data_IF_831006962855
#
_entry.id   IF_831006962855
#
_cell.length_a   1.000
_cell.length_b   1.000
_cell.length_c   1.000
_cell.angle_alpha   90.00
_cell.angle_beta   90.00
_cell.angle_gamma   90.00
#
_symmetry.space_group_name_H-M   'P 1'
#
loop_
_entity.id
_entity.type
_entity.pdbx_description
1 polymer ?
#
# COMPACT_ATOMS: atom_id res chain seq x y z
N UNK A 1 -4.28 -30.14 -2.57
CA UNK A 1 -5.17 -28.73 -1.96
C UNK A 1 -4.66 -27.51 -2.95
N UNK A 2 -5.52 -26.61 -2.90
CA UNK A 2 -4.85 -25.22 -3.97
C UNK A 2 -4.23 -24.77 -2.52
N UNK A 3 -3.13 -24.27 -2.85
CA UNK A 3 -2.20 -23.65 -1.83
C UNK A 3 -2.79 -22.30 -1.72
N UNK A 4 -2.98 -21.59 -0.42
CA UNK A 4 -2.97 -20.46 0.59
C UNK A 4 -2.85 -19.27 -0.24
N UNK A 5 -3.25 -18.46 -0.69
CA UNK A 5 -2.62 -17.21 -1.28
C UNK A 5 -2.20 -16.26 -0.24
N UNK A 6 -1.87 -17.18 1.11
CA UNK A 6 -1.19 -16.14 2.15
C UNK A 6 0.24 -17.13 2.51
N UNK A 7 0.73 -18.10 1.86
CA UNK A 7 1.30 -19.27 1.88
C UNK A 7 2.96 -18.52 1.80
N UNK A 8 2.58 -17.39 0.61
CA UNK A 8 3.77 -16.67 0.10
C UNK A 8 3.67 -15.33 0.65
N UNK A 9 4.79 -15.15 1.54
CA UNK A 9 4.46 -13.44 2.07
C UNK A 9 5.24 -12.60 2.37
N UNK A 10 5.60 -11.55 2.02
CA UNK A 10 6.77 -10.51 2.59
C UNK A 10 6.32 -9.93 3.61
N UNK A 11 7.29 -9.42 4.35
CA UNK A 11 6.83 -8.20 5.88
C UNK A 11 7.31 -7.08 5.22
N UNK A 12 6.53 -6.17 5.33
CA UNK A 12 7.17 -4.68 5.19
C UNK A 12 7.36 -3.54 6.00
N UNK A 13 8.53 -3.32 6.65
CA UNK A 13 8.29 -2.62 7.56
C UNK A 13 8.19 -1.34 7.45
N UNK A 14 7.45 -0.22 7.98
CA UNK A 14 7.16 1.27 7.88
C UNK A 14 8.09 2.04 8.82
N UNK A 15 8.66 2.50 8.15
CA UNK A 15 9.47 4.00 8.53
C UNK A 15 8.57 5.09 8.24
N UNK A 16 8.14 4.96 8.18
CA UNK A 16 7.19 6.56 7.91
C UNK A 16 7.40 6.80 6.53
N UNK A 17 7.37 6.50 5.81
CA UNK A 17 8.00 7.04 4.18
C UNK A 17 6.54 7.48 3.26
N UNK A 18 6.36 8.15 2.71
CA UNK A 18 5.30 8.97 2.03
C UNK A 18 5.25 7.45 0.95
N UNK A 19 5.94 6.68 0.62
CA UNK A 19 5.96 5.58 -0.54
C UNK A 19 6.16 4.59 -0.03
N UNK A 20 6.15 3.88 1.11
CA UNK A 20 5.56 2.45 1.87
C UNK A 20 4.44 2.16 1.13
N UNK A 21 3.43 2.26 1.25
CA UNK A 21 2.32 1.76 0.59
C UNK A 21 2.68 1.21 -1.18
N UNK A 22 3.53 2.05 -1.81
CA UNK A 22 3.79 2.16 -3.17
C UNK A 22 4.50 0.61 -3.43
N UNK A 23 5.05 0.46 -2.18
CA UNK A 23 6.30 -1.17 -1.91
C UNK A 23 5.12 -2.17 -1.50
N UNK A 24 4.53 -1.89 -1.18
CA UNK A 24 2.94 -2.82 -0.69
C UNK A 24 2.39 -3.25 -2.28
N UNK A 25 2.20 -2.05 -2.86
CA UNK A 25 1.14 -1.98 -3.87
C UNK A 25 1.47 -3.07 -5.09
N UNK A 26 3.44 -2.51 -5.83
CA UNK A 26 4.62 -3.15 -6.23
C UNK A 26 4.71 -4.71 -6.43
N UNK A 27 4.55 -5.05 -4.85
CA UNK A 27 4.90 -6.80 -4.35
C UNK A 27 3.78 -7.58 -4.76
N UNK A 28 2.08 -6.61 -4.62
CA UNK A 28 0.74 -7.53 -4.42
C UNK A 28 0.55 -7.62 -5.98
N UNK A 29 1.31 -6.61 -7.36
CA UNK A 29 1.23 -6.37 -8.86
C UNK A 29 1.75 -7.38 -9.39
N UNK A 30 3.03 -7.90 -8.72
CA UNK A 30 3.91 -8.86 -9.19
C UNK A 30 3.43 -10.37 -8.37
N UNK A 31 2.04 -10.14 -7.77
CA UNK A 31 1.13 -11.91 -6.99
C UNK A 31 1.57 -12.15 -6.21
N UNK A 32 2.25 -11.36 -5.01
CA UNK A 32 2.98 -11.60 -3.47
C UNK A 32 1.84 -11.18 -2.67
N UNK A 33 1.61 -12.09 -1.84
CA UNK A 33 1.15 -11.24 -0.65
C UNK A 33 2.35 -10.45 0.19
N UNK A 34 1.58 -9.27 0.71
CA UNK A 34 2.60 -8.83 2.13
C UNK A 34 1.50 -7.94 2.82
N UNK A 35 1.97 -7.86 4.12
CA UNK A 35 1.73 -6.87 5.33
C UNK A 35 2.69 -5.51 5.27
N UNK A 36 1.97 -4.45 5.78
CA UNK A 36 2.87 -3.35 6.08
C UNK A 36 2.46 -3.33 7.53
N UNK A 37 3.42 -3.59 8.27
CA UNK A 37 3.51 -3.20 10.00
C UNK A 37 4.58 -1.89 10.19
N UNK A 38 4.38 -1.35 11.39
CA UNK A 38 5.06 -0.31 11.87
C UNK A 38 6.28 -1.14 12.36
N UNK A 39 7.62 -0.34 12.23
CA UNK A 39 8.51 0.19 12.89
C UNK A 39 9.24 -0.77 13.95
N UNK A 40 8.19 -0.76 14.88
CA UNK A 40 8.83 -1.39 16.35
C UNK A 40 7.78 -2.42 16.24
N UNK A 41 7.30 -3.29 15.59
CA UNK A 41 6.76 -5.02 15.68
C UNK A 41 7.45 -5.22 16.16
N UNK A 42 7.28 -6.18 17.71
CA UNK A 42 7.70 -6.91 18.17
C UNK A 42 8.21 -8.52 17.46
N UNK A 43 9.21 -8.93 17.91
CA UNK A 43 9.74 -10.04 17.30
C UNK A 43 8.60 -11.32 17.16
N UNK A 44 7.72 -11.39 18.18
CA UNK A 44 7.01 -12.46 17.97
C UNK A 44 5.83 -12.70 17.58
N UNK A 45 5.06 -11.46 16.56
CA UNK A 45 4.50 -11.53 16.01
C UNK A 45 5.36 -11.38 14.06
N UNK A 46 6.58 -11.13 14.41
CA UNK A 46 7.29 -11.31 13.11
C UNK A 46 7.47 -12.93 12.99
N UNK A 47 7.92 -13.60 14.13
CA UNK A 47 7.70 -15.58 14.14
C UNK A 47 6.21 -15.64 13.74
N UNK A 48 5.39 -15.21 14.02
CA UNK A 48 3.78 -15.79 13.85
C UNK A 48 3.82 -15.65 12.42
N UNK A 49 3.95 -13.91 11.89
CA UNK A 49 3.82 -13.63 10.35
C UNK A 49 4.46 -14.55 9.65
N UNK A 50 5.84 -16.02 10.29
CA UNK A 50 6.48 -15.97 9.74
C UNK A 50 6.81 -16.29 7.85
N UNK A 51 7.15 -14.62 7.73
CA UNK A 51 7.60 -14.20 6.03
C UNK A 51 8.52 -15.04 5.63
N UNK A 52 8.48 -15.03 4.28
CA UNK A 52 9.75 -15.30 3.69
C UNK A 52 10.99 -14.78 3.23
N UNK A 53 10.52 -13.12 3.16
CA UNK A 53 11.44 -12.03 3.28
C UNK A 53 11.04 -10.76 3.76
N UNK A 54 11.65 -9.94 4.09
CA UNK A 54 11.55 -8.68 5.06
C UNK A 54 11.68 -7.49 3.78
N UNK A 55 11.25 -6.56 4.01
CA UNK A 55 11.45 -5.29 3.29
C UNK A 55 11.25 -4.21 4.25
N UNK A 56 13.07 -3.38 4.39
CA UNK A 56 12.75 -2.16 4.83
C UNK A 56 12.56 -0.59 4.49
N UNK A 57 11.37 -0.25 4.55
CA UNK A 57 10.84 1.08 3.74
C UNK A 57 11.22 2.05 3.97
N UNK A 58 11.64 3.07 2.89
CA UNK A 58 12.17 4.93 3.06
C UNK A 58 11.56 4.87 4.07
N UNK A 59 11.86 6.11 5.11
CA UNK A 59 11.41 7.13 5.84
C UNK A 59 12.81 8.45 6.15
N UNK A 60 11.72 9.54 7.07
CA UNK A 60 12.19 10.84 6.47
C UNK A 60 12.85 11.46 7.32
N UNK A 61 12.91 10.26 8.46
CA UNK A 61 14.06 10.99 10.01
C UNK A 61 15.46 10.30 9.44
N UNK A 62 16.54 10.85 10.39
CA UNK A 62 18.04 10.52 9.99
C UNK A 62 18.25 9.34 11.10
N UNK A 63 19.39 8.46 10.18
CA UNK A 63 19.66 7.09 11.36
C UNK A 63 20.63 8.13 11.99
N UNK A 64 20.85 9.20 11.34
CA UNK A 64 22.48 9.85 13.20
C UNK A 64 21.86 10.08 14.33
N UNK A 65 20.22 10.55 14.18
CA UNK A 65 19.82 10.63 15.45
C UNK A 65 19.76 9.99 16.53
N UNK A 66 19.68 9.51 18.06
CA UNK A 66 19.66 8.84 18.75
C UNK A 66 18.67 7.92 19.02
N UNK A 67 17.03 8.72 18.78
CA UNK A 67 15.73 8.06 18.83
C UNK A 67 15.36 8.09 17.45
N UNK A 68 16.05 7.91 16.55
CA UNK A 68 15.56 7.87 15.10
C UNK A 68 15.41 6.18 15.38
N UNK A 69 13.73 5.90 14.32
CA UNK A 69 13.25 4.05 14.45
C UNK A 69 14.29 3.41 13.42
N UNK A 70 14.36 1.87 14.40
CA UNK A 70 15.36 1.17 14.19
C UNK A 70 14.46 -0.28 13.83
N UNK A 71 15.23 -1.12 12.82
CA UNK A 71 14.14 -2.07 12.38
C UNK A 71 14.58 -3.16 14.07
N UNK A 72 13.62 -3.98 14.36
CA UNK A 72 13.72 -4.88 15.52
C UNK A 72 15.26 -5.88 14.76
N UNK A 73 15.62 -6.41 16.35
CA UNK A 73 17.10 -7.22 16.19
C UNK A 73 17.05 -8.21 15.67
N UNK A 74 16.17 -8.83 15.69
CA UNK A 74 15.14 -9.81 14.66
C UNK A 74 15.24 -10.39 13.65
N UNK A 75 15.04 -9.44 12.90
CA UNK A 75 15.08 -8.78 11.27
C UNK A 75 16.06 -9.35 10.83
N UNK A 76 17.05 -9.01 11.76
CA UNK A 76 18.58 -9.57 10.68
C UNK A 76 18.95 -10.94 11.40
N UNK A 77 18.34 -11.58 12.27
CA UNK A 77 18.53 -13.01 12.81
C UNK A 77 17.39 -14.22 12.33
N UNK A 78 16.23 -13.32 11.71
CA UNK A 78 15.29 -14.40 10.82
C UNK A 78 15.22 -15.59 10.29
N UNK A 79 16.65 -15.65 9.32
CA UNK A 79 17.21 -16.25 8.67
C UNK A 79 16.32 -15.95 7.60
N UNK A 80 15.98 -15.22 6.73
CA UNK A 80 14.97 -14.56 5.26
C UNK A 80 15.99 -13.46 5.38
N UNK A 81 15.82 -13.48 3.78
CA UNK A 81 16.01 -12.12 2.72
C UNK A 81 15.69 -10.93 3.52
N UNK A 82 16.78 -9.39 3.53
CA UNK A 82 16.38 -8.46 3.41
C UNK A 82 16.58 -7.35 2.27
N UNK A 83 15.71 -6.73 2.20
CA UNK A 83 15.78 -5.37 1.17
C UNK A 83 15.84 -4.43 2.25
N UNK A 84 16.62 -3.52 2.26
CA UNK A 84 16.16 -2.24 2.54
C UNK A 84 16.43 -1.23 1.37
N UNK A 85 15.63 -0.34 1.52
CA UNK A 85 14.72 0.80 0.95
C UNK A 85 15.20 2.22 1.52
N UNK A 86 16.22 3.36 0.96
CA UNK A 86 16.78 4.49 0.97
C UNK A 86 16.99 4.59 3.11
N UNK A 87 15.90 5.04 3.43
CA UNK A 87 16.13 4.96 5.21
C UNK A 87 16.23 3.12 5.72
N UNK A 88 15.59 2.63 4.90
CA UNK A 88 15.53 0.94 5.43
C UNK A 88 16.82 0.43 4.69
N UNK A 89 17.86 1.18 4.11
CA UNK A 89 19.39 0.60 4.15
C UNK A 89 20.28 1.66 4.80
N UNK A 90 20.22 2.20 5.52
CA UNK A 90 20.60 3.14 6.10
C UNK A 90 20.64 2.56 7.47
N UNK A 91 18.87 2.39 8.09
CA UNK A 91 19.58 1.78 9.68
C UNK A 91 19.84 0.01 9.26
N UNK A 92 19.55 -0.63 8.85
CA UNK A 92 20.59 -1.82 8.57
C UNK A 92 21.82 -1.84 8.85
N UNK A 93 22.46 -0.53 7.71
CA UNK A 93 23.80 -0.02 7.53
C UNK A 93 24.00 0.23 9.17
N UNK A 94 23.53 0.74 9.70
CA UNK A 94 23.81 1.32 11.10
C UNK A 94 24.04 0.25 11.94
N UNK A 95 22.87 -0.46 12.33
CA UNK A 95 22.36 -1.99 12.82
C UNK A 95 23.52 -3.06 13.10
N UNK A 96 24.33 -2.97 11.85
CA UNK A 96 25.01 -4.05 11.43
C UNK A 96 26.68 -3.45 11.49
N UNK A 97 26.70 -2.18 11.96
CA UNK A 97 28.15 -1.86 12.05
C UNK A 97 28.45 -1.16 11.45
N UNK A 98 27.80 -0.78 10.27
CA UNK A 98 28.39 0.46 9.06
C UNK A 98 28.32 2.04 9.47
N UNK A 99 28.49 2.56 9.23
CA UNK A 99 28.18 4.54 9.64
C UNK A 99 27.56 4.81 8.63
N UNK A 100 26.56 5.72 8.50
CA UNK A 100 25.34 6.86 7.89
C UNK A 100 26.32 8.17 8.23
N UNK A 101 26.51 9.15 6.74
CA UNK A 101 26.53 10.31 7.53
C UNK A 101 25.33 11.48 7.16
N UNK A 102 25.38 12.66 7.35
CA UNK A 102 24.56 13.73 7.21
C UNK A 102 25.29 14.33 5.79
N UNK A 103 24.86 14.30 4.42
CA UNK A 103 25.64 15.44 3.80
C UNK A 103 24.73 16.23 3.16
N UNK A 104 25.99 17.15 3.30
CA UNK A 104 25.34 18.62 2.91
C UNK A 104 24.99 18.77 1.05
N UNK A 105 25.23 17.62 0.54
CA UNK A 105 24.52 17.47 -1.09
C UNK A 105 23.95 16.40 -0.94
N UNK A 106 22.31 16.71 -0.83
CA UNK A 106 21.63 16.14 -0.80
C UNK A 106 20.80 15.64 -2.28
N UNK A 107 20.74 14.69 -2.61
CA UNK A 107 20.02 13.84 -3.63
C UNK A 107 18.52 13.51 -4.29
N UNK A 108 18.32 14.39 -4.73
CA UNK A 108 16.90 14.12 -4.54
C UNK A 108 16.83 14.48 -6.16
N UNK A 109 15.66 13.60 -7.11
CA UNK A 109 15.47 13.40 -8.49
C UNK A 109 16.11 11.86 -8.91
N UNK A 110 16.41 12.18 -10.59
CA UNK A 110 16.60 11.38 -11.48
C UNK A 110 18.37 11.36 -11.22
N UNK A 111 18.73 9.72 -10.87
CA UNK A 111 20.45 9.95 -11.13
C UNK A 111 20.48 8.23 -11.54
N UNK A 112 21.95 8.23 -12.21
CA UNK A 112 22.19 7.25 -12.71
C UNK A 112 23.15 6.41 -11.64
N UNK A 113 22.91 5.22 -11.56
CA UNK A 113 23.35 4.40 -10.84
C UNK A 113 24.64 3.03 -11.80
N UNK A 114 26.22 3.38 -11.44
CA UNK A 114 26.73 2.27 -12.27
C UNK A 114 26.87 1.00 -11.32
N UNK A 115 26.65 0.05 -11.73
CA UNK A 115 26.77 -1.64 -11.07
C UNK A 115 27.94 -1.98 -10.64
N UNK A 116 28.18 -2.56 -9.69
CA UNK A 116 30.29 -2.51 -8.75
C UNK A 116 29.87 -4.28 -8.59
N UNK A 117 30.44 -4.92 -9.51
CA UNK A 117 30.33 -6.39 -8.99
C UNK A 117 29.61 -7.28 -9.08
N UNK A 118 29.54 -8.31 -8.39
CA UNK A 118 28.09 -9.34 -8.89
C UNK A 118 27.30 -9.15 -7.42
N UNK A 119 25.77 -9.15 -7.83
CA UNK A 119 24.60 -8.97 -6.53
C UNK A 119 23.83 -9.98 -7.60
N UNK A 120 22.97 -10.63 -7.04
CA UNK A 120 22.18 -11.30 -6.98
C UNK A 120 20.84 -10.44 -7.49
N UNK A 121 20.29 -9.17 -6.67
CA UNK A 121 19.38 -8.01 -6.89
C UNK A 121 19.34 -8.08 -8.00
N UNK A 122 20.74 -7.38 -8.84
CA UNK A 122 20.55 -6.84 -9.67
C UNK A 122 21.48 -7.57 -11.28
N UNK A 123 21.27 -9.04 -11.06
CA UNK A 123 21.93 -9.91 -12.12
C UNK A 123 20.94 -9.59 -13.31
N UNK A 124 21.55 -9.19 -14.51
CA UNK A 124 20.99 -9.23 -15.86
C UNK A 124 19.30 -8.34 -15.65
N UNK A 125 19.67 -6.77 -14.77
CA UNK A 125 19.10 -5.93 -14.84
C UNK A 125 19.75 -4.80 -15.05
N UNK A 126 19.29 -3.81 -16.20
CA UNK A 126 20.70 -2.43 -16.19
C UNK A 126 19.60 -1.98 -17.42
N UNK A 127 19.69 -0.32 -17.34
CA UNK A 127 19.04 0.09 -18.78
C UNK A 127 19.66 -0.13 -19.63
N UNK A 128 20.97 -0.03 -19.37
CA UNK A 128 21.74 0.63 -20.29
C UNK A 128 23.32 -0.18 -20.04
N UNK A 129 24.18 0.17 -20.72
CA UNK A 129 25.99 -0.22 -20.13
C UNK A 129 26.66 0.90 -20.71
N UNK A 130 27.74 1.06 -20.07
CA UNK A 130 28.45 1.98 -20.04
C UNK A 130 29.98 1.91 -20.86
N UNK A 131 30.80 2.19 -21.34
CA UNK A 131 31.78 1.87 -22.20
C UNK A 131 32.95 1.22 -22.07
N UNK A 132 32.74 1.20 -20.45
CA UNK A 132 33.56 0.30 -19.93
C UNK A 132 32.76 -0.95 -19.35
N UNK A 133 32.07 -1.39 -20.01
CA UNK A 133 31.02 -2.39 -19.70
C UNK A 133 30.23 -2.82 -18.34
N UNK A 134 30.54 -2.00 -17.50
CA UNK A 134 29.34 -1.75 -16.41
C UNK A 134 28.26 -1.69 -16.48
N UNK A 135 27.33 -2.60 -16.12
CA UNK A 135 25.40 -1.88 -16.30
C UNK A 135 25.14 -0.46 -15.50
N UNK A 136 24.08 -0.46 -15.83
CA UNK A 136 24.24 1.40 -15.40
C UNK A 136 22.27 1.09 -14.81
N UNK A 137 22.00 2.11 -13.80
CA UNK A 137 20.32 1.85 -13.85
C UNK A 137 19.99 3.28 -13.85
N UNK A 138 18.68 3.43 -14.50
CA UNK A 138 18.00 5.13 -14.25
C UNK A 138 17.24 5.28 -13.28
N UNK A 139 17.59 5.49 -11.95
CA UNK A 139 16.67 5.86 -10.72
C UNK A 139 16.21 7.09 -10.22
N UNK A 140 15.24 6.96 -8.83
CA UNK A 140 15.07 8.40 -8.14
C UNK A 140 15.19 7.85 -7.22
N UNK A 141 16.67 8.95 -6.54
CA UNK A 141 17.03 9.44 -5.33
C UNK A 141 15.97 10.58 -4.49
N UNK A 142 15.69 10.20 -3.21
CA UNK A 142 15.57 11.07 -1.74
C UNK A 142 15.94 11.19 -0.77
N UNK A 143 17.54 11.32 -0.95
CA UNK A 143 17.87 11.73 0.56
C UNK A 143 18.86 12.42 0.52
N UNK A 144 18.97 12.64 2.37
CA UNK A 144 19.92 13.44 2.56
C UNK A 144 21.58 12.96 3.28
N UNK A 145 21.13 11.95 3.89
CA UNK A 145 21.69 11.02 4.73
C UNK A 145 22.39 10.06 3.76
N UNK A 146 23.54 9.35 3.61
CA UNK A 146 24.23 8.34 2.95
C UNK A 146 25.09 7.17 3.84
N UNK A 147 25.10 6.06 3.92
CA UNK A 147 25.96 5.01 3.80
C UNK A 147 27.39 5.43 3.43
N UNK A 148 28.47 5.99 4.61
CA UNK A 148 29.61 5.66 4.10
C UNK A 148 30.53 5.07 4.54
N UNK A 149 30.07 4.24 4.94
CA UNK A 149 31.12 3.07 5.64
C UNK A 149 30.31 1.46 5.84
N UNK A 150 30.09 0.85 4.86
CA UNK A 150 29.51 -0.64 4.84
C UNK A 150 29.86 -1.71 5.91
N UNK A 151 28.90 -2.22 6.19
CA UNK A 151 29.43 -2.97 7.08
C UNK A 151 30.09 -4.00 6.70
N UNK A 152 31.29 -4.81 7.28
CA UNK A 152 32.74 -5.62 6.99
C UNK A 152 32.63 -6.74 6.09
N UNK A 153 30.52 -7.18 6.66
CA UNK A 153 30.79 -8.64 5.82
C UNK A 153 29.55 -7.93 4.67
N UNK A 154 29.69 -6.54 4.05
CA UNK A 154 28.76 -5.98 3.04
C UNK A 154 29.72 -6.00 1.75
N UNK A 155 29.31 -6.07 0.64
CA UNK A 155 30.06 -5.33 -0.81
C UNK A 155 29.19 -4.29 -0.66
N UNK A 156 30.05 -3.65 -1.76
CA UNK A 156 29.40 -2.39 -2.34
C UNK A 156 28.77 -3.18 -3.67
N UNK A 157 27.72 -2.38 -4.08
CA UNK A 157 27.48 -2.99 -5.75
C UNK A 157 26.97 -2.11 -6.73
N UNK A 158 26.61 -1.26 -6.13
CA UNK A 158 25.94 0.30 -6.92
C UNK A 158 26.86 1.45 -6.34
N UNK A 159 27.26 2.45 -7.17
CA UNK A 159 27.41 3.55 -6.99
C UNK A 159 27.20 4.70 -7.96
N UNK A 160 27.30 6.08 -7.71
CA UNK A 160 27.06 7.37 -8.12
C UNK A 160 28.45 8.22 -7.54
N UNK A 161 28.66 8.97 -8.60
CA UNK A 161 29.64 10.05 -8.43
C UNK A 161 29.91 10.68 -6.71
N UNK A 162 28.50 10.77 -6.26
CA UNK A 162 28.23 11.47 -5.36
C UNK A 162 27.68 10.70 -4.17
N UNK A 163 27.31 9.51 -4.35
CA UNK A 163 27.09 8.34 -3.35
C UNK A 163 28.08 7.08 -3.53
N UNK A 164 28.79 7.12 -2.91
CA UNK A 164 29.38 5.75 -3.21
C UNK A 164 28.94 4.27 -2.32
N UNK A 165 28.02 4.13 -1.95
CA UNK A 165 27.26 2.60 -1.84
C UNK A 165 25.86 3.28 -2.22
N UNK A 166 25.60 3.69 -3.24
CA UNK A 166 24.30 3.70 -3.88
C UNK A 166 23.50 2.11 -3.83
N UNK A 167 24.05 0.70 -3.78
CA UNK A 167 23.55 -0.08 -2.93
C UNK A 167 25.14 -1.20 -2.35
N UNK A 168 24.19 -2.04 -1.88
CA UNK A 168 25.24 -2.83 -0.63
C UNK A 168 24.52 -4.02 -0.95
N UNK A 169 25.55 -5.23 -0.99
CA UNK A 169 24.80 -6.20 -0.56
C UNK A 169 25.52 -7.64 0.72
N UNK A 170 25.00 -8.20 1.29
CA UNK A 170 25.68 -9.58 1.87
C UNK A 170 24.82 -11.21 1.20
N UNK A 171 25.48 -11.38 0.15
CA UNK A 171 25.35 -12.32 -0.59
C UNK A 171 24.70 -13.37 0.36
N UNK A 172 25.69 -14.11 1.28
CA UNK A 172 25.59 -15.29 2.44
C UNK A 172 24.08 -15.14 3.22
N UNK A 173 23.97 -13.87 3.69
CA UNK A 173 22.95 -13.77 4.41
C UNK A 173 21.53 -13.11 3.67
N UNK A 174 21.68 -13.15 2.69
CA UNK A 174 20.54 -12.42 1.64
C UNK A 174 20.23 -10.88 1.52
N UNK A 175 20.86 -10.46 2.41
CA UNK A 175 20.63 -9.31 2.62
C UNK A 175 21.40 -8.44 1.92
N UNK A 176 20.17 -6.95 1.54
CA UNK A 176 20.54 -6.40 0.38
C UNK A 176 19.87 -4.90 0.38
N UNK A 177 20.78 -3.25 0.23
CA UNK A 177 20.11 -2.39 0.47
C UNK A 177 20.31 -1.79 -0.78
N UNK A 178 19.46 -0.59 -1.28
CA UNK A 178 19.56 0.71 -1.86
C UNK A 178 19.04 1.63 -1.30
N UNK A 179 19.76 2.71 -2.11
CA UNK A 179 19.66 4.04 -1.64
C UNK A 179 18.81 4.75 -2.13
N UNK A 180 18.09 4.23 -3.81
CA UNK A 180 17.01 4.78 -4.59
C UNK A 180 15.92 4.09 -4.03
N UNK A 181 14.72 4.35 -4.56
CA UNK A 181 13.26 4.24 -5.03
C UNK A 181 12.64 3.35 -6.05
N UNK A 182 12.97 2.02 -5.84
CA UNK A 182 12.50 1.10 -6.66
C UNK A 182 11.06 0.65 -6.47
N UNK A 183 10.52 1.17 -6.02
CA UNK A 183 8.74 1.31 -5.98
C UNK A 183 7.95 2.43 -6.69
N UNK A 184 8.98 3.27 -6.87
CA UNK A 184 8.23 4.54 -8.02
C UNK A 184 8.37 4.10 -9.64
N UNK A 185 7.62 4.98 -10.26
CA UNK A 185 8.02 5.05 -11.68
C UNK A 185 9.04 5.13 -12.43
N UNK A 186 9.79 6.79 -11.61
CA UNK A 186 11.16 7.00 -12.52
C UNK A 186 12.50 6.10 -12.39
N UNK A 187 12.12 4.73 -11.53
CA UNK A 187 13.11 4.31 -11.21
C UNK A 187 12.59 2.77 -12.71
N UNK A 188 13.66 3.19 -13.77
CA UNK A 188 12.79 2.33 -14.67
C UNK A 188 12.86 0.87 -14.74
N UNK A 189 13.85 0.01 -13.84
CA UNK A 189 13.93 -1.46 -13.61
C UNK A 189 13.10 -1.74 -12.51
N UNK A 190 12.78 -0.53 -11.46
CA UNK A 190 12.13 -0.67 -10.05
C UNK A 190 11.55 -2.33 -9.95
N UNK A 191 10.58 -2.11 -10.68
CA UNK A 191 9.36 -3.65 -10.72
C UNK A 191 10.20 -4.89 -10.75
N UNK A 192 11.25 -4.78 -11.64
CA UNK A 192 12.15 -5.90 -11.91
C UNK A 192 12.87 -6.11 -10.84
N UNK A 193 13.39 -5.66 -9.95
CA UNK A 193 14.02 -5.32 -9.16
C UNK A 193 13.52 -6.00 -7.55
N UNK A 194 12.12 -5.46 -7.36
CA UNK A 194 11.29 -5.87 -6.20
C UNK A 194 10.30 -7.32 -6.61
N UNK A 195 10.27 -7.61 -7.83
CA UNK A 195 10.25 -9.40 -8.49
C UNK A 195 11.62 -9.91 -8.25
N UNK A 196 12.68 -9.91 -8.59
CA UNK A 196 14.06 -10.49 -8.07
C UNK A 196 13.65 -11.01 -6.54
N UNK A 197 14.02 -9.96 -6.08
CA UNK A 197 13.88 -9.83 -4.82
C UNK A 197 12.73 -10.63 -4.24
N UNK A 198 11.55 -10.49 -4.55
CA UNK A 198 10.52 -11.13 -3.80
C UNK A 198 10.57 -12.53 -4.72
N UNK A 199 10.46 -13.01 -6.04
CA UNK A 199 10.05 -14.56 -6.49
C UNK A 199 11.30 -15.13 -6.40
N UNK A 200 12.98 -15.01 -6.76
CA UNK A 200 14.21 -15.43 -7.09
C UNK A 200 14.72 -15.15 -5.45
N UNK A 201 15.00 -13.98 -4.92
CA UNK A 201 15.44 -14.41 -3.78
C UNK A 201 14.62 -15.25 -2.27
N UNK A 202 13.74 -14.50 -2.71
CA UNK A 202 12.56 -14.82 -1.09
C UNK A 202 11.96 -16.53 -1.59
N UNK A 203 11.90 -16.55 -2.81
CA UNK A 203 11.90 -18.06 -3.19
C UNK A 203 10.11 -18.10 -3.27
N UNK A 204 9.25 -17.00 -3.36
CA UNK A 204 7.82 -16.30 -3.02
C UNK A 204 7.34 -16.73 -4.54
N UNK A 205 5.96 -17.75 -4.34
CA UNK A 205 4.95 -18.23 -5.35
C UNK A 205 3.93 -16.76 -5.88
N UNK A 206 3.99 -16.86 -7.05
CA UNK A 206 2.74 -15.86 -7.14
C UNK A 206 1.47 -16.15 -7.22
N UNK A 207 0.79 -16.50 -5.83
CA UNK A 207 -0.24 -16.71 -5.31
C UNK A 207 -1.21 -16.13 -5.45
N UNK A 208 -1.03 -14.77 -5.07
CA UNK A 208 -1.70 -13.09 -4.79
C UNK A 208 -2.37 -13.16 -6.54
N UNK A 209 -3.44 -13.96 -6.85
CA UNK A 209 -3.89 -13.23 -7.86
C UNK A 209 -5.40 -13.04 -8.00
N UNK A 210 -6.06 -12.01 -9.10
CA UNK A 210 -7.22 -11.70 -9.07
C UNK A 210 -8.77 -12.54 -8.46
N UNK A 211 -8.51 -14.08 -9.38
CA UNK A 211 -9.35 -15.44 -8.76
C UNK A 211 -9.12 -15.22 -7.71
N UNK A 212 -8.29 -15.46 -6.88
CA UNK A 212 -7.70 -15.84 -5.70
C UNK A 212 -8.26 -15.24 -4.76
N UNK A 213 -7.90 -14.07 -4.57
CA UNK A 213 -8.25 -12.67 -3.80
C UNK A 213 -9.74 -12.46 -3.69
N UNK A 214 -10.46 -12.58 -5.24
CA UNK A 214 -12.13 -13.00 -5.08
C UNK A 214 -11.97 -13.43 -4.00
N UNK A 215 -12.13 -15.19 -4.00
CA UNK A 215 -12.45 -16.55 -3.17
C UNK A 215 -12.15 -15.94 -1.84
N UNK A 216 -10.64 -15.56 -1.62
CA UNK A 216 -10.44 -15.43 -0.30
C UNK A 216 -11.22 -14.26 0.18
N UNK A 217 -11.60 -12.79 -0.43
CA UNK A 217 -12.63 -11.94 0.31
C UNK A 217 -13.94 -12.29 0.37
N UNK A 218 -14.37 -13.42 -0.07
CA UNK A 218 -15.76 -14.01 -0.05
C UNK A 218 -15.67 -14.78 1.20
N UNK A 219 -14.92 -15.65 1.05
CA UNK A 219 -15.16 -16.20 2.44
C UNK A 219 -14.81 -15.54 3.81
N UNK A 220 -14.36 -14.78 3.67
CA UNK A 220 -13.32 -13.69 4.92
C UNK A 220 -14.87 -12.78 4.95
N UNK A 221 -15.55 -12.70 4.06
CA UNK A 221 -17.24 -11.75 4.00
C UNK A 221 -17.96 -12.46 4.91
N UNK A 222 -17.66 -14.05 4.80
CA UNK A 222 -19.04 -15.13 5.19
C UNK A 222 -18.71 -15.64 6.55
N UNK A 223 -17.52 -15.07 6.61
CA UNK A 223 -16.67 -15.87 8.39
C UNK A 223 -17.43 -14.29 9.41
N UNK A 224 -17.00 -13.10 8.58
CA UNK A 224 -16.86 -12.24 9.30
C UNK A 224 -18.92 -11.62 9.59
N UNK A 225 -19.21 -11.79 8.60
CA UNK A 225 -20.66 -11.17 8.62
C UNK A 225 -21.91 -12.59 9.38
N UNK A 226 -21.17 -13.83 9.31
CA UNK A 226 -21.88 -14.76 9.56
C UNK A 226 -23.97 -14.74 9.22
N UNK A 227 -24.28 -14.58 9.86
CA UNK A 227 -25.99 -14.59 9.33
C UNK A 227 -26.91 -13.48 9.75
N UNK A 228 -25.68 -12.20 10.06
CA UNK A 228 -26.19 -11.20 9.51
C UNK A 228 -26.50 -10.39 8.19
N UNK A 229 -27.19 -8.71 8.41
CA UNK A 229 -26.98 -8.69 6.98
C UNK A 229 -26.21 -6.97 7.37
N UNK A 230 -25.96 -6.93 6.14
CA UNK A 230 -25.17 -6.08 5.35
C UNK A 230 -25.78 -4.71 5.04
N UNK A 231 -25.57 -3.53 5.31
CA UNK A 231 -25.65 -2.10 4.10
C UNK A 231 -24.44 -1.95 3.48
N UNK A 232 -25.10 -1.31 2.47
CA UNK A 232 -24.16 -0.85 1.80
C UNK A 232 -24.52 0.47 0.80
N UNK A 233 -23.63 1.65 0.61
CA UNK A 233 -24.03 2.57 0.14
C UNK A 233 -23.25 2.53 -1.63
N UNK A 234 -24.18 2.10 -2.53
CA UNK A 234 -23.97 2.68 -3.80
C UNK A 234 -23.97 3.45 -4.76
N UNK A 235 -22.95 4.03 -5.11
CA UNK A 235 -22.65 5.49 -5.17
C UNK A 235 -22.47 5.20 -7.33
N UNK A 236 -22.71 3.87 -7.97
CA UNK A 236 -22.86 3.64 -9.25
C UNK A 236 -21.24 3.63 -9.64
N UNK A 237 -20.47 4.15 -8.92
CA UNK A 237 -18.89 4.46 -9.11
C UNK A 237 -18.01 2.79 -9.08
N UNK A 238 -17.03 2.40 -9.16
CA UNK A 238 -16.49 1.12 -9.47
C UNK A 238 -16.04 0.88 -8.22
N UNK A 239 -15.70 1.14 -7.28
CA UNK A 239 -15.61 0.93 -5.84
C UNK A 239 -16.62 0.02 -5.23
N UNK A 240 -17.99 1.16 -5.05
CA UNK A 240 -18.49 0.71 -4.37
C UNK A 240 -19.40 -0.53 -5.43
N UNK A 241 -19.51 -0.55 -6.37
CA UNK A 241 -19.81 -1.87 -6.99
C UNK A 241 -19.19 -3.22 -6.99
N UNK A 242 -17.28 -2.95 -6.85
CA UNK A 242 -16.63 -3.98 -6.83
C UNK A 242 -17.33 -4.55 -5.26
N UNK A 243 -17.49 -3.70 -4.23
CA UNK A 243 -17.96 -4.31 -3.20
C UNK A 243 -19.05 -4.65 -2.97
N UNK A 244 -20.24 -3.88 -3.40
CA UNK A 244 -21.51 -4.95 -3.56
C UNK A 244 -21.46 -6.01 -4.31
N UNK A 245 -20.86 -6.24 -5.45
CA UNK A 245 -20.83 -7.95 -5.65
C UNK A 245 -20.00 -8.60 -5.01
N UNK A 246 -18.78 -7.92 -4.66
CA UNK A 246 -18.28 -9.16 -3.44
C UNK A 246 -19.18 -9.66 -2.34
N UNK A 247 -19.83 -8.47 -1.69
CA UNK A 247 -20.78 -9.28 -1.10
C UNK A 247 -22.02 -9.70 -1.22
N UNK A 248 -22.58 -9.42 -2.10
CA UNK A 248 -23.63 -10.32 -2.96
C UNK A 248 -23.34 -11.57 -2.97
N UNK A 249 -22.54 -11.88 -3.37
CA UNK A 249 -21.83 -13.27 -4.01
C UNK A 249 -21.60 -14.16 -2.65
N UNK A 250 -20.85 -13.62 -1.46
CA UNK A 250 -20.81 -14.21 -0.48
C UNK A 250 -22.19 -14.03 0.17
N UNK A 251 -23.03 -13.15 0.51
CA UNK A 251 -23.72 -13.34 1.38
C UNK A 251 -25.71 -13.60 1.16
N UNK A 252 -25.49 -13.09 -0.74
CA UNK A 252 -26.83 -13.28 -1.53
C UNK A 252 -27.81 -11.99 -0.71
N UNK A 253 -29.20 -12.36 -0.87
CA UNK A 253 -30.16 -11.11 -0.54
C UNK A 253 -29.72 -10.79 1.04
N UNK A 254 -28.90 -10.79 1.77
CA UNK A 254 -28.59 -10.13 3.23
C UNK A 254 -27.71 -8.83 3.19
N UNK A 255 -27.49 -8.83 1.59
CA UNK A 255 -26.89 -7.61 1.60
C UNK A 255 -28.13 -6.23 0.86
N UNK A 256 -28.57 -5.30 1.31
CA UNK A 256 -28.95 -4.45 1.11
C UNK A 256 -28.41 -3.17 0.64
N UNK A 257 -28.26 -2.60 -0.47
CA UNK A 257 -27.62 -1.53 -1.53
C UNK A 257 -28.44 -0.40 -1.44
N UNK A 258 -28.23 0.77 -0.88
CA UNK A 258 -29.01 2.11 -0.96
C UNK A 258 -28.15 3.37 -1.84
N UNK A 259 -29.01 3.25 -2.87
CA UNK A 259 -28.56 4.11 -3.81
C UNK A 259 -29.71 5.73 -3.33
N UNK A 260 -28.81 6.91 -3.36
CA UNK A 260 -28.95 7.88 -2.77
C UNK A 260 -29.28 8.56 -4.20
N UNK A 261 -30.16 9.46 -4.46
CA UNK A 261 -30.54 10.11 -5.74
C UNK A 261 -30.37 11.58 -5.11
N UNK A 262 -29.46 12.41 -5.22
CA UNK A 262 -29.25 13.64 -4.47
C UNK A 262 -28.93 14.87 -5.33
N UNK A 263 -29.53 14.08 -6.51
CA UNK A 263 -29.62 15.77 -7.64
C UNK A 263 -28.70 16.04 -7.79
N UNK A 264 -27.82 15.97 -8.18
CA UNK A 264 -26.19 15.94 -8.75
C UNK A 264 -25.74 14.99 -9.76
N UNK A 265 -26.29 13.92 -9.55
CA UNK A 265 -25.96 12.63 -10.46
C UNK A 265 -25.80 13.50 -12.04
N UNK A 266 -25.13 12.32 -12.90
CA UNK A 266 -25.02 12.26 -14.33
C UNK A 266 -26.16 11.98 -14.97
N UNK A 267 -26.69 13.09 -16.06
CA UNK A 267 -27.36 12.70 -17.22
C UNK A 267 -27.86 10.78 -16.92
N UNK A 268 -28.90 10.09 -16.86
CA UNK A 268 -29.29 8.82 -16.69
C UNK A 268 -28.87 7.56 -15.60
N UNK A 269 -28.02 8.69 -14.30
CA UNK A 269 -26.70 7.71 -14.00
C UNK A 269 -27.55 6.72 -12.94
N UNK A 270 -28.69 7.26 -12.37
CA UNK A 270 -29.92 6.73 -11.56
C UNK A 270 -30.41 5.50 -12.11
N UNK A 271 -30.56 5.51 -13.17
CA UNK A 271 -31.46 4.83 -14.04
C UNK A 271 -30.39 3.33 -14.33
N UNK A 272 -29.36 4.04 -14.97
CA UNK A 272 -28.24 2.55 -15.31
C UNK A 272 -27.70 2.21 -14.20
N UNK A 273 -27.73 2.62 -13.16
CA UNK A 273 -27.28 1.90 -11.89
C UNK A 273 -28.51 0.33 -11.29
N UNK A 274 -29.51 0.95 -11.59
CA UNK A 274 -30.74 0.49 -10.95
C UNK A 274 -30.75 -0.75 -12.58
N UNK A 275 -30.83 -0.55 -13.65
CA UNK A 275 -30.58 -1.30 -14.69
C UNK A 275 -29.70 -2.77 -14.11
N UNK A 276 -28.65 -1.90 -14.11
CA UNK A 276 -27.32 -3.12 -14.14
C UNK A 276 -27.48 -3.42 -12.90
N UNK A 277 -27.55 -2.83 -11.64
CA UNK A 277 -27.18 -3.56 -10.23
C UNK A 277 -28.61 -4.27 -9.92
N UNK A 278 -29.81 -4.00 -10.02
CA UNK A 278 -31.10 -4.25 -9.74
C UNK A 278 -31.01 -5.53 -10.68
N UNK A 279 -31.43 -4.71 -12.04
CA UNK A 279 -32.31 -5.59 -13.03
C UNK A 279 -31.23 -7.15 -13.48
N UNK A 280 -30.26 -6.45 -13.74
CA UNK A 280 -29.02 -7.33 -14.20
C UNK A 280 -28.43 -8.41 -13.55
N UNK A 281 -27.89 -7.63 -12.26
CA UNK A 281 -27.44 -8.93 -11.13
C UNK A 281 -28.30 -9.30 -10.16
N UNK A 282 -29.56 -8.23 -10.30
CA UNK A 282 -30.40 -8.87 -8.40
C UNK A 282 -29.77 -8.63 -7.35
N UNK A 283 -28.87 -6.93 -7.38
CA UNK A 283 -28.93 -6.50 -6.28
C UNK A 283 -30.35 -6.36 -5.85
N UNK A 284 -30.42 -6.46 -4.21
CA UNK A 284 -31.22 -5.73 -3.33
C UNK A 284 -30.94 -4.23 -3.14
N UNK A 285 -31.88 -3.20 -3.93
CA UNK A 285 -31.48 -1.89 -3.99
C UNK A 285 -32.56 -1.21 -3.69
N UNK A 286 -32.38 -0.24 -2.59
CA UNK A 286 -33.30 0.99 -1.93
C UNK A 286 -32.82 1.96 -2.81
N UNK A 287 -33.78 2.39 -3.78
CA UNK A 287 -33.62 3.65 -4.63
C UNK A 287 -33.83 4.80 -3.35
N UNK A 288 -33.05 5.81 -3.03
CA UNK A 288 -34.24 7.32 -1.75
C UNK A 288 -33.59 8.42 -2.59
N UNK A 289 -34.87 9.12 -3.40
CA UNK A 289 -34.83 10.13 -3.80
C UNK A 289 -34.77 11.43 -2.67
N UNK A 290 -33.70 12.43 -2.62
CA UNK A 290 -33.05 13.03 -1.22
C UNK A 290 -32.76 14.67 -2.39
N UNK A 291 -33.10 14.49 -3.48
CA UNK A 291 -33.01 15.62 -4.67
C UNK A 291 -33.13 17.21 -3.56
N UNK A 292 -34.46 17.26 -3.17
CA UNK A 292 -34.93 18.31 -2.52
C UNK A 292 -34.00 18.78 -1.00
N UNK A 293 -33.92 17.63 -0.36
CA UNK A 293 -32.51 18.13 0.91
C UNK A 293 -31.44 18.13 0.45
N UNK A 294 -30.66 17.66 -0.26
CA UNK A 294 -29.65 17.78 -0.76
C UNK A 294 -29.53 19.08 -1.11
N UNK A 295 -30.17 19.87 -2.44
CA UNK A 295 -30.50 20.60 -2.73
C UNK A 295 -30.68 22.50 -1.59
N UNK A 296 -31.35 21.90 -0.35
CA UNK A 296 -31.49 22.88 0.18
C UNK A 296 -30.26 22.89 1.57
N UNK A 297 -29.75 21.82 2.34
CA UNK A 297 -28.46 21.96 2.33
C UNK A 297 -27.32 22.65 1.94
N UNK A 298 -27.19 22.47 0.48
CA UNK A 298 -25.90 23.34 -0.35
C UNK A 298 -26.35 25.00 -0.49
N UNK A 299 -27.74 25.61 -0.03
CA UNK A 299 -28.37 26.45 -0.61
C UNK A 299 -27.29 27.75 0.22
N UNK A 300 -26.91 28.81 -0.58
CA UNK A 300 -26.08 29.74 -0.33
C UNK A 300 -24.99 29.73 0.19
N UNK A 301 -24.49 27.92 -0.03
CA UNK A 301 -22.74 28.05 0.34
C UNK A 301 -21.95 28.26 -1.01
N UNK A 302 -20.92 28.34 -1.24
CA UNK A 302 -20.02 29.27 -2.27
C UNK A 302 -18.93 28.56 -1.94
N UNK A 303 -18.41 28.17 -0.71
CA UNK A 303 -16.69 27.26 -0.34
C UNK A 303 -17.12 25.73 -0.70
N UNK A 304 -15.96 25.03 -1.44
CA UNK A 304 -16.13 23.97 -2.09
C UNK A 304 -16.00 23.00 -0.21
N UNK A 305 -15.10 23.69 0.49
CA UNK A 305 -15.31 22.35 1.79
C UNK A 305 -16.50 22.38 2.34
N UNK A 306 -16.73 24.04 2.71
CA UNK A 306 -18.21 23.48 3.27
C UNK A 306 -19.67 23.05 2.22
N UNK A 307 -19.42 23.14 0.95
CA UNK A 307 -20.29 21.98 0.11
C UNK A 307 -19.81 20.73 0.34
N UNK A 308 -19.05 20.18 0.30
CA UNK A 308 -18.53 18.68 0.57
C UNK A 308 -19.15 18.06 2.20
N UNK A 309 -18.73 18.89 2.95
CA UNK A 309 -18.76 18.87 4.53
C UNK A 309 -21.08 18.61 4.34
N UNK A 310 -21.80 19.85 3.52
CA UNK A 310 -23.28 19.48 3.94
C UNK A 310 -23.63 18.51 3.25
N UNK A 311 -23.01 17.89 1.87
CA UNK A 311 -23.18 16.80 1.09
C UNK A 311 -22.92 15.56 2.11
N UNK A 312 -21.74 15.33 2.60
CA UNK A 312 -21.17 14.36 3.27
C UNK A 312 -21.99 13.66 4.75
N UNK A 313 -22.63 15.39 5.08
CA UNK A 313 -23.27 15.12 6.62
C UNK A 313 -25.11 14.76 5.81
N UNK A 314 -25.70 15.27 4.58
CA UNK A 314 -26.80 15.01 4.34
C UNK A 314 -26.90 13.41 4.14
N UNK A 315 -25.86 13.07 3.47
CA UNK A 315 -25.76 11.50 3.03
C UNK A 315 -25.77 10.71 3.99
N UNK A 316 -24.64 11.43 5.13
CA UNK A 316 -24.88 9.90 6.13
C UNK A 316 -26.72 10.32 6.91
N UNK A 317 -27.20 11.31 7.64
CA UNK A 317 -28.72 10.95 7.42
C UNK A 317 -29.62 10.74 6.66
N UNK A 318 -29.10 10.26 5.34
CA UNK A 318 -29.98 9.86 4.80
C UNK A 318 -29.80 8.14 4.68
N UNK A 319 -28.61 7.84 5.01
CA UNK A 319 -28.65 6.42 5.06
C UNK A 319 -28.17 5.74 6.28
N UNK A 320 -28.52 6.54 7.66
CA UNK A 320 -29.29 6.21 8.66
C UNK A 320 -30.56 6.03 8.85
N UNK A 321 -31.21 6.76 8.32
CA UNK A 321 -32.80 6.30 8.07
C UNK A 321 -32.89 5.54 7.59
N UNK A 322 -31.97 4.69 6.22
CA UNK A 322 -32.41 3.40 5.38
C UNK A 322 -32.06 2.04 7.02
N UNK A 323 -30.90 2.62 7.16
CA UNK A 323 -30.37 1.33 8.10
C UNK A 323 -31.02 1.41 9.31
N UNK A 324 -31.69 2.03 10.05
CA UNK A 324 -33.13 1.64 10.91
C UNK A 324 -34.49 0.99 10.31
N UNK A 325 -34.39 0.92 9.16
CA UNK A 325 -35.39 0.30 8.47
C UNK A 325 -35.29 -1.18 8.80
N UNK A 326 -33.89 -1.26 8.48
CA UNK A 326 -33.55 -3.04 8.39
C UNK A 326 -33.25 -3.50 9.77
N UNK A 327 -33.74 -4.46 10.38
CA UNK A 327 -34.16 -5.09 11.61
C UNK A 327 -32.60 -5.70 11.97
N UNK A 328 -31.35 -6.32 11.25
CA UNK A 328 -30.45 -7.61 10.95
C UNK A 328 -29.47 -6.70 10.69
N UNK A 329 -29.58 -5.55 10.18
CA UNK A 329 -28.13 -4.50 9.63
C UNK A 329 -27.35 -4.27 10.53
N UNK A 330 -26.28 -5.37 10.55
CA UNK A 330 -25.11 -4.83 11.96
C UNK A 330 -23.67 -4.78 11.30
N UNK A 331 -23.80 -4.49 9.69
CA UNK A 331 -22.35 -4.51 9.64
C UNK A 331 -23.01 -3.18 8.18
N UNK A 332 -21.74 -2.04 8.33
CA UNK A 332 -21.79 -1.20 7.10
C UNK A 332 -20.32 -1.72 6.14
N UNK A 333 -21.43 -2.31 4.91
CA UNK A 333 -20.31 -2.10 3.41
C UNK A 333 -19.95 -0.69 3.40
N UNK A 334 -17.99 -0.94 2.94
CA UNK A 334 -17.61 0.20 2.36
C UNK A 334 -16.19 -0.12 1.66
N UNK A 335 -16.51 0.36 0.58
CA UNK A 335 -15.47 0.71 -0.65
C UNK A 335 -14.38 1.63 -0.29
N UNK A 336 -12.87 1.59 -0.10
CA UNK A 336 -11.81 2.60 -0.45
C UNK A 336 -10.94 2.25 -1.43
N UNK A 337 -10.88 2.90 -2.92
CA UNK A 337 -9.52 2.58 -3.49
C UNK A 337 -8.31 2.96 -2.57
N UNK A 338 -7.15 2.34 -3.32
CA UNK A 338 -5.92 2.19 -3.06
C UNK A 338 -5.38 3.36 -2.74
N UNK A 339 -5.34 4.26 -3.98
CA UNK A 339 -4.59 5.82 -4.18
C UNK A 339 -5.33 6.50 -2.54
N UNK A 340 -6.42 6.54 -2.37
CA UNK A 340 -7.49 6.88 -1.25
C UNK A 340 -6.70 6.88 0.31
N UNK A 341 -6.17 5.40 0.11
CA UNK A 341 -5.50 4.85 1.34
C UNK A 341 -4.23 5.79 1.36
N UNK A 342 -3.25 5.82 0.00
CA UNK A 342 -1.99 6.57 0.24
C UNK A 342 -2.01 8.08 0.60
N UNK A 343 -3.12 8.45 0.38
CA UNK A 343 -3.01 9.61 0.15
C UNK A 343 -4.06 10.53 1.52
N UNK A 344 -4.48 9.37 2.12
CA UNK A 344 -4.91 9.71 3.65
C UNK A 344 -3.96 8.77 4.62
N UNK A 345 -3.54 7.98 4.58
CA UNK A 345 -2.44 7.45 5.58
C UNK A 345 -2.39 8.36 6.30
N UNK A 346 -2.28 8.76 7.99
CA UNK A 346 -0.97 8.88 8.47
C UNK A 346 -0.34 8.03 9.00
N UNK A 347 1.18 7.92 8.36
CA UNK A 347 1.73 6.82 8.97
C UNK A 347 1.39 6.53 10.12
N UNK A 348 1.79 5.15 10.60
CA UNK A 348 1.53 4.91 11.70
C UNK A 348 2.06 5.32 12.99
N UNK A 349 3.17 6.21 12.44
CA UNK A 349 4.16 7.16 13.29
C UNK A 349 3.61 8.37 13.94
N UNK A 350 2.61 9.06 13.11
CA UNK A 350 1.74 9.88 13.26
C UNK A 350 2.71 10.95 12.52
N UNK A 351 3.43 10.98 12.13
CA UNK A 351 4.63 11.76 11.02
C UNK A 351 4.49 12.25 9.57
N UNK A 352 3.45 11.67 8.99
CA UNK A 352 3.39 11.81 7.71
C UNK A 352 1.90 12.81 7.57
N UNK A 353 2.70 13.56 7.13
CA UNK A 353 1.00 14.76 6.35
C UNK A 353 0.19 14.23 5.64
N UNK A 354 -1.06 14.33 6.56
CA UNK A 354 -1.76 13.63 5.30
C UNK A 354 -2.30 14.98 4.22
N UNK A 355 -2.29 14.27 3.12
CA UNK A 355 -2.32 14.79 1.87
C UNK A 355 -3.65 15.44 1.46
N UNK A 356 -5.23 14.17 1.51
CA UNK A 356 -6.24 14.81 1.44
C UNK A 356 -7.05 14.55 2.53
N UNK A 357 -8.34 15.06 2.91
CA UNK A 357 -9.44 14.28 3.44
C UNK A 357 -10.20 13.15 2.97
N UNK A 358 -10.61 12.26 2.93
CA UNK A 358 -11.71 11.57 2.00
C UNK A 358 -13.19 11.52 2.90
N UNK A 359 -14.27 10.88 2.28
CA UNK A 359 -15.64 10.65 3.33
C UNK A 359 -15.13 9.35 3.62
N UNK A 360 -14.20 8.81 3.00
CA UNK A 360 -14.70 6.96 3.84
C UNK A 360 -13.37 7.46 5.35
N UNK A 361 -12.63 8.33 5.44
CA UNK A 361 -11.58 8.29 6.40
C UNK A 361 -12.09 9.27 7.58
N UNK A 362 -13.22 9.62 7.83
CA UNK A 362 -13.21 10.60 9.13
C UNK A 362 -14.87 10.77 9.44
N UNK A 363 -15.44 10.26 10.23
CA UNK A 363 -16.69 9.96 10.80
C UNK A 363 -17.77 9.69 10.36
N UNK A 364 -17.94 8.57 10.14
CA UNK A 364 -18.90 7.67 10.37
C UNK A 364 -19.25 7.19 12.04
N UNK A 365 -20.35 7.35 12.21
CA UNK A 365 -20.84 6.85 13.28
C UNK A 365 -20.79 5.81 14.04
#
# INVERSE_FOLDING_TARGET
MSKDIHDSRILILDFGSQYTQLIARRVREIGVYCELWAWDVTEEQIREFNPQGIILSGGPESTTLENSPRAPEYVFNAGVPVLGICYGMQTMATQLGGRVHSSDKKEFGYAQVEKVGNCALFDAIEDHITDGGNGVLDVWMSHGDKVMEIPDTFKTTAKTSTCPHAAMSNEEKRFYGVQFHPEVTHTHQGQRLLERFAIDICGCEKLWTPAKIIDDAIERIKETVGDDEVILGLSGGVDSSVVAMLIHRAIGERLTCVFVDNGLLRLNEGQQVMDMFGNKFGLNIVKVDAEEQFLADLAGKSDPEEKRKAIGHTFINVFDEQAKKLKNAKWLGQGTIYPDVIESAASATGKAHVIKSHHNVGGLP
#
